data_IF_567986415895
#
_entry.id   IF_567986415895
#
_cell.length_a   1.000
_cell.length_b   1.000
_cell.length_c   1.000
_cell.angle_alpha   90.00
_cell.angle_beta   90.00
_cell.angle_gamma   90.00
#
_symmetry.space_group_name_H-M   'P 1'
#
loop_
_entity.id
_entity.type
_entity.pdbx_description
1 polymer ?
#
# COMPACT_ATOMS: atom_id res chain seq x y z
N UNK A 1 -2.95 -16.49 -28.39
CA UNK A 1 -1.59 -16.56 -28.16
C UNK A 1 -1.06 -17.08 -27.11
N UNK A 2 -0.51 -18.24 -26.73
CA UNK A 2 -0.38 -18.56 -25.21
C UNK A 2 1.37 -17.61 -25.54
N UNK A 3 1.50 -16.45 -24.81
CA UNK A 3 2.75 -15.78 -24.73
C UNK A 3 3.51 -16.68 -23.50
N UNK A 4 4.69 -17.14 -23.29
CA UNK A 4 5.37 -17.80 -22.47
C UNK A 4 6.38 -17.01 -21.38
N UNK A 5 5.77 -15.55 -21.41
CA UNK A 5 5.97 -14.74 -20.48
C UNK A 5 5.44 -15.32 -19.06
N UNK A 6 6.34 -15.02 -17.76
CA UNK A 6 6.36 -15.44 -16.64
C UNK A 6 6.58 -14.15 -15.60
N UNK A 7 5.73 -14.55 -14.98
CA UNK A 7 5.76 -13.00 -14.03
C UNK A 7 6.42 -13.49 -12.44
N UNK A 8 7.30 -12.62 -11.51
CA UNK A 8 7.99 -12.68 -10.72
C UNK A 8 7.43 -11.64 -9.73
N UNK A 9 7.50 -11.37 -8.47
CA UNK A 9 8.07 -10.38 -7.53
C UNK A 9 9.15 -9.79 -7.75
N UNK A 10 9.69 -8.83 -8.57
CA UNK A 10 11.49 -8.56 -8.21
C UNK A 10 11.45 -7.34 -6.89
N UNK A 11 10.63 -6.83 -6.40
CA UNK A 11 11.04 -5.90 -5.15
C UNK A 11 9.79 -6.08 -4.25
N UNK A 12 9.91 -5.83 -2.97
CA UNK A 12 8.78 -5.52 -2.20
C UNK A 12 9.41 -4.17 -1.20
N UNK A 13 8.67 -3.21 -0.81
CA UNK A 13 8.58 -2.38 -0.19
C UNK A 13 7.43 -1.86 0.98
N UNK A 14 8.01 -1.38 2.12
CA UNK A 14 7.17 -1.20 3.58
C UNK A 14 7.01 0.16 3.94
N UNK A 15 6.11 1.09 3.81
CA UNK A 15 6.03 2.39 4.97
C UNK A 15 4.84 2.53 5.64
N UNK A 16 5.33 2.46 7.20
CA UNK A 16 4.30 2.36 8.00
C UNK A 16 4.25 3.95 8.84
N UNK A 17 3.22 4.24 9.34
CA UNK A 17 3.50 5.71 10.19
C UNK A 17 4.62 5.49 11.35
N UNK A 18 5.24 6.63 11.74
CA UNK A 18 6.35 6.84 13.02
C UNK A 18 5.08 6.42 14.28
N UNK A 19 4.36 7.12 14.45
CA UNK A 19 2.91 7.20 15.68
C UNK A 19 2.79 5.99 15.86
N UNK A 20 2.95 5.54 17.31
CA UNK A 20 2.82 4.35 17.61
C UNK A 20 1.19 4.54 18.42
N UNK A 21 0.60 3.81 18.55
CA UNK A 21 -0.90 4.02 19.51
C UNK A 21 -0.81 2.45 20.16
N UNK A 22 -0.51 2.89 21.46
CA UNK A 22 -0.45 1.36 21.97
C UNK A 22 -2.09 1.03 22.97
N UNK A 23 -2.05 -0.01 22.97
CA UNK A 23 -3.07 -0.76 24.02
C UNK A 23 -3.62 0.31 25.03
N UNK A 24 -2.51 0.47 25.98
CA UNK A 24 -2.17 1.58 26.97
C UNK A 24 -2.92 3.24 26.69
N UNK A 25 -3.15 3.61 25.55
CA UNK A 25 -3.40 4.38 24.75
C UNK A 25 -4.75 4.71 24.31
N UNK A 26 -5.08 3.43 23.47
CA UNK A 26 -6.47 3.02 23.48
C UNK A 26 -7.17 2.80 24.60
N UNK A 27 -6.92 2.01 25.68
CA UNK A 27 -7.62 2.36 26.27
C UNK A 27 -8.29 3.29 27.79
N UNK A 28 -7.55 4.60 26.94
CA UNK A 28 -7.77 6.08 27.42
C UNK A 28 -8.85 6.88 26.64
N UNK A 29 -9.32 5.68 25.44
CA UNK A 29 -9.86 6.88 24.39
C UNK A 29 -11.83 6.02 24.43
N UNK A 30 -11.59 4.91 24.76
CA UNK A 30 -12.42 4.11 24.36
C UNK A 30 -12.68 2.78 25.94
N UNK A 31 -13.53 2.13 26.00
CA UNK A 31 -13.79 1.54 27.23
C UNK A 31 -13.42 -0.06 27.12
N UNK A 32 -12.05 -0.65 27.17
CA UNK A 32 -11.50 -1.89 27.29
C UNK A 32 -10.21 -1.70 27.69
N UNK A 33 -9.41 -2.79 27.76
CA UNK A 33 -8.11 -3.08 28.54
C UNK A 33 -7.17 -3.92 27.26
N UNK A 34 -6.01 -3.69 27.43
CA UNK A 34 -4.78 -4.87 26.97
C UNK A 34 -4.89 -6.22 27.16
N UNK A 35 -5.12 -6.10 28.75
CA UNK A 35 -5.63 -7.95 28.71
C UNK A 35 -6.70 -8.35 27.33
N UNK A 36 -7.95 -7.25 27.65
CA UNK A 36 -8.78 -7.57 26.77
C UNK A 36 -8.60 -7.90 24.95
N UNK A 37 -7.68 -6.67 24.49
CA UNK A 37 -7.64 -6.42 23.09
C UNK A 37 -6.16 -7.86 22.94
N UNK A 38 -5.68 -7.93 24.18
CA UNK A 38 -4.53 -9.20 23.74
C UNK A 38 -4.91 -10.27 23.46
N UNK A 39 -5.96 -10.62 24.22
CA UNK A 39 -6.26 -11.83 23.98
C UNK A 39 -7.16 -12.64 23.24
N UNK A 40 -7.80 -11.17 22.79
CA UNK A 40 -8.50 -11.43 21.84
C UNK A 40 -8.09 -11.21 20.09
N UNK A 41 -7.13 -10.61 20.16
CA UNK A 41 -6.58 -10.46 19.04
C UNK A 41 -5.00 -10.17 18.51
N UNK A 42 -4.17 -10.88 19.79
CA UNK A 42 -2.65 -10.85 19.85
C UNK A 42 -2.31 -9.02 19.40
N UNK A 43 -3.06 -8.34 19.41
CA UNK A 43 -2.70 -6.70 19.19
C UNK A 43 -1.67 -6.04 20.25
N UNK A 44 -1.11 -5.43 20.55
CA UNK A 44 -0.42 -4.90 21.54
C UNK A 44 -0.29 -3.26 21.04
N UNK A 45 0.20 -3.04 19.51
CA UNK A 45 -0.11 -1.74 19.35
C UNK A 45 -0.09 -1.79 17.65
N UNK A 46 -0.13 -0.76 17.63
CA UNK A 46 -0.66 -0.41 15.91
C UNK A 46 0.02 0.93 15.70
N UNK A 47 -0.16 1.24 14.40
CA UNK A 47 0.67 2.53 13.84
C UNK A 47 -0.64 3.67 13.22
N UNK A 48 -0.58 4.99 13.38
CA UNK A 48 -1.62 5.49 13.35
C UNK A 48 -0.99 6.44 12.54
N UNK A 49 -1.59 7.32 11.36
CA UNK A 49 -1.32 8.31 10.91
C UNK A 49 -0.99 9.91 11.73
N UNK A 50 -0.11 10.66 12.28
CA UNK A 50 -0.55 12.15 12.34
C UNK A 50 -1.51 12.93 11.71
N UNK A 51 -1.62 14.36 11.87
CA UNK A 51 -2.59 15.28 11.49
C UNK A 51 -1.76 15.61 10.55
N UNK A 52 -2.48 15.68 9.26
CA UNK A 52 -1.99 16.21 8.24
C UNK A 52 -1.08 15.26 7.54
N UNK A 53 -1.06 13.97 7.63
CA UNK A 53 -0.35 12.80 7.20
C UNK A 53 -1.59 12.05 6.16
N UNK A 54 -0.91 11.65 4.54
CA UNK A 54 -1.85 10.98 3.95
C UNK A 54 -1.54 9.62 3.63
N UNK A 55 -2.36 9.03 3.35
CA UNK A 55 -2.11 7.48 2.74
C UNK A 55 -1.03 7.70 1.49
N UNK A 56 -1.03 8.75 0.71
CA UNK A 56 -0.50 8.39 -0.29
C UNK A 56 1.26 9.18 -0.31
N UNK A 57 1.86 9.70 0.50
CA UNK A 57 2.76 9.55 1.17
C UNK A 57 3.37 7.98 1.45
N UNK A 58 2.73 7.66 2.19
CA UNK A 58 3.09 6.28 2.99
C UNK A 58 3.51 5.20 1.52
N UNK A 59 2.30 5.17 0.26
CA UNK A 59 1.92 4.62 -0.81
C UNK A 59 3.46 4.74 -1.42
N UNK A 60 4.09 6.09 -1.97
CA UNK A 60 5.08 6.45 -2.49
C UNK A 60 6.31 6.13 -2.56
N UNK A 61 6.48 5.94 -0.92
CA UNK A 61 7.50 5.65 0.31
C UNK A 61 8.18 3.58 0.05
N UNK A 62 6.78 3.66 0.02
CA UNK A 62 6.81 1.74 0.05
C UNK A 62 6.90 1.61 -1.65
N UNK A 63 6.61 2.21 -2.72
CA UNK A 63 7.02 2.28 -3.91
C UNK A 63 8.37 2.03 -4.55
N UNK A 64 8.74 3.45 -3.76
CA UNK A 64 10.09 3.42 -3.53
C UNK A 64 11.49 2.34 -3.72
N UNK A 65 10.80 2.07 -2.12
CA UNK A 65 11.69 1.36 -1.83
C UNK A 65 11.66 -0.36 -2.33
N UNK A 66 10.63 -0.63 -2.72
CA UNK A 66 10.50 -1.66 -3.97
C UNK A 66 11.16 -1.74 -5.29
N UNK A 67 11.22 -0.17 -5.60
CA UNK A 67 11.57 -0.16 -7.16
C UNK A 67 13.03 -0.17 -6.77
N UNK A 68 13.80 0.51 -5.69
CA UNK A 68 15.23 0.00 -5.65
C UNK A 68 15.52 -1.31 -4.99
N UNK A 69 14.89 -2.29 -4.31
CA UNK A 69 15.04 -4.05 -4.11
C UNK A 69 15.49 -3.99 -5.53
N UNK A 70 13.94 -4.06 -6.52
CA UNK A 70 13.53 -4.44 -7.78
C UNK A 70 15.40 -4.10 -8.89
N UNK A 71 15.72 -2.85 -8.06
CA UNK A 71 16.98 -2.21 -9.52
C UNK A 71 16.09 -2.11 -10.56
N UNK A 72 14.57 -1.56 -10.48
CA UNK A 72 14.17 -0.61 -11.34
C UNK A 72 13.96 0.59 -11.33
N UNK A 73 13.95 1.52 -12.48
CA UNK A 73 13.56 2.74 -12.62
C UNK A 73 12.29 2.95 -12.74
N UNK A 74 11.54 4.07 -12.06
CA UNK A 74 9.97 4.42 -12.42
C UNK A 74 9.86 4.52 -13.44
N UNK A 75 10.80 5.16 -14.53
CA UNK A 75 10.36 4.95 -15.90
C UNK A 75 10.18 4.37 -16.86
N UNK A 76 10.69 2.85 -16.23
CA UNK A 76 10.14 1.42 -16.82
C UNK A 76 9.06 1.05 -16.40
N UNK A 77 8.50 1.90 -15.54
CA UNK A 77 7.12 1.08 -15.14
C UNK A 77 6.04 1.57 -15.91
N UNK A 78 5.02 0.63 -16.66
CA UNK A 78 3.87 0.66 -17.54
C UNK A 78 2.84 0.66 -16.71
N UNK A 79 2.44 0.00 -15.69
CA UNK A 79 1.22 -0.18 -15.14
C UNK A 79 1.54 0.40 -13.54
N UNK A 80 0.94 1.05 -12.84
CA UNK A 80 0.40 1.52 -11.41
C UNK A 80 -0.46 0.89 -10.88
N UNK A 81 -0.69 -0.10 -9.98
CA UNK A 81 -2.18 -0.79 -9.34
C UNK A 81 -2.17 -0.24 -8.01
N UNK A 82 -2.88 0.74 -7.26
CA UNK A 82 -3.12 1.00 -6.38
C UNK A 82 -4.67 -0.01 -5.17
N UNK A 83 -3.94 -0.65 -4.71
CA UNK A 83 -5.10 -1.57 -3.90
C UNK A 83 -5.40 -1.13 -2.43
N UNK A 84 -6.73 0.06 -2.71
CA UNK A 84 -7.37 0.60 -1.40
C UNK A 84 -8.30 0.64 -1.52
N UNK A 85 -9.21 1.09 0.01
CA UNK A 85 -10.69 1.15 0.12
C UNK A 85 -10.60 3.02 0.97
N UNK A 86 -9.66 3.16 1.16
CA UNK A 86 -9.20 4.44 2.18
C UNK A 86 -7.98 5.31 1.47
N UNK A 87 -8.99 6.07 -0.01
CA UNK A 87 -7.51 6.64 -0.85
C UNK A 87 -7.45 7.85 0.05
N UNK A 88 -6.25 9.25 -0.03
CA UNK A 88 -6.88 10.43 0.50
C UNK A 88 -7.58 11.36 -0.56
N UNK A 89 -8.02 10.80 -1.61
CA UNK A 89 -9.26 11.38 -2.25
C UNK A 89 -9.88 10.29 -3.36
N UNK A 90 -11.38 10.82 -3.47
CA UNK A 90 -11.89 9.93 -4.53
C UNK A 90 -11.54 9.95 -5.82
N UNK A 91 -11.44 11.55 -5.91
CA UNK A 91 -10.55 11.50 -7.13
C UNK A 91 -9.77 12.91 -7.33
N UNK A 92 -8.43 12.79 -7.61
CA UNK A 92 -7.95 11.96 -8.09
C UNK A 92 -7.57 10.82 -7.52
N UNK A 93 -7.26 9.59 -7.88
CA UNK A 93 -6.99 8.22 -7.72
C UNK A 93 -5.40 8.33 -6.93
N UNK A 94 -5.48 7.26 -6.22
CA UNK A 94 -4.63 7.24 -5.56
C UNK A 94 -3.04 7.08 -5.61
N UNK A 95 -3.66 5.84 -7.21
CA UNK A 95 -2.36 5.38 -7.71
C UNK A 95 -1.70 6.59 -8.60
N UNK A 96 -2.17 7.94 -9.10
CA UNK A 96 -2.08 8.90 -9.74
C UNK A 96 -1.30 10.03 -8.94
N UNK A 97 -1.06 10.25 -7.76
CA UNK A 97 -0.72 10.39 -6.97
C UNK A 97 0.80 10.07 -6.72
N UNK A 98 0.68 8.43 -6.71
CA UNK A 98 2.09 7.77 -6.37
C UNK A 98 2.81 7.99 -7.78
N UNK A 99 2.48 7.89 -9.20
CA UNK A 99 2.43 7.71 -10.26
C UNK A 99 3.66 9.38 -10.16
N UNK A 100 2.61 10.56 -9.96
CA UNK A 100 3.03 11.51 -9.74
C UNK A 100 5.03 10.95 -8.56
N UNK A 101 4.26 10.72 -7.91
CA UNK A 101 5.37 10.89 -6.38
C UNK A 101 6.30 10.37 -6.77
N UNK A 102 6.46 9.46 -7.35
CA UNK A 102 7.49 8.45 -7.95
C UNK A 102 8.45 8.71 -9.48
N UNK A 103 7.58 9.62 -9.46
CA UNK A 103 8.26 9.74 -10.90
C UNK A 103 7.91 8.80 -12.35
N UNK A 104 6.59 8.03 -12.16
CA UNK A 104 6.57 6.94 -13.31
C UNK A 104 5.98 7.30 -14.49
N UNK A 105 6.17 8.28 -14.91
CA UNK A 105 5.23 9.04 -16.48
C UNK A 105 5.38 8.44 -17.65
N UNK A 106 5.74 6.89 -17.67
CA UNK A 106 5.11 5.95 -18.76
C UNK A 106 4.77 5.48 -18.19
N UNK A 107 3.81 5.46 -17.00
CA UNK A 107 2.65 4.31 -16.21
C UNK A 107 1.57 4.62 -16.65
N UNK A 108 0.62 3.64 -16.83
CA UNK A 108 -0.79 3.57 -16.99
C UNK A 108 -0.96 3.63 -14.86
N UNK A 109 -1.96 4.22 -14.62
CA UNK A 109 -2.73 4.32 -13.16
C UNK A 109 -3.81 3.85 -12.81
N UNK A 110 -4.03 3.33 -11.93
CA UNK A 110 -5.53 2.86 -11.63
C UNK A 110 -5.98 2.19 -9.97
N UNK A 111 -7.03 2.77 -9.66
CA UNK A 111 -6.78 2.14 -8.34
C UNK A 111 -7.96 0.99 -8.18
N UNK A 112 -7.85 0.03 -7.05
CA UNK A 112 -8.54 -1.49 -6.83
C UNK A 112 -9.42 -1.33 -5.79
N UNK A 113 -10.60 -1.45 -6.02
CA UNK A 113 -11.19 -2.14 -4.62
C UNK A 113 -11.58 -3.34 -4.43
N UNK A 114 -10.76 -4.03 -3.78
CA UNK A 114 -11.14 -4.75 -3.19
C UNK A 114 -11.20 -5.31 -1.80
N UNK A 115 -11.10 -4.46 -0.52
CA UNK A 115 -10.94 -4.32 0.67
C UNK A 115 -9.32 -5.14 0.98
N UNK A 116 -9.50 -5.85 1.82
CA UNK A 116 -8.15 -6.77 2.61
C UNK A 116 -7.77 -7.59 1.74
N UNK A 117 -8.91 -8.28 0.74
CA UNK A 117 -8.24 -9.09 -0.63
C UNK A 117 -7.69 -7.90 -1.60
N UNK A 118 -7.07 -6.39 -1.33
CA UNK A 118 -7.25 -6.01 -2.60
C UNK A 118 -5.42 -6.46 -3.19
N UNK A 119 -4.53 -6.53 -2.08
CA UNK A 119 -3.12 -7.16 -3.00
C UNK A 119 -2.87 -8.09 -3.90
N UNK A 120 -3.94 -9.43 -3.16
CA UNK A 120 -3.83 -10.63 -3.92
C UNK A 120 -4.23 -10.52 -5.39
N UNK A 121 -5.86 -9.43 -5.26
CA UNK A 121 -6.16 -9.28 -6.99
C UNK A 121 -5.19 -8.27 -7.77
N UNK A 122 -4.37 -7.15 -7.21
CA UNK A 122 -3.93 -6.84 -7.63
C UNK A 122 -2.82 -7.36 -7.99
N UNK A 123 -1.89 -8.42 -7.57
CA UNK A 123 -1.06 -9.21 -7.99
C UNK A 123 -1.83 -10.17 -9.32
N UNK A 124 -2.92 -10.36 -9.07
CA UNK A 124 -3.17 -11.37 -10.48
C UNK A 124 -3.62 -10.27 -11.84
N UNK A 125 -4.27 -9.56 -11.14
CA UNK A 125 -4.63 -8.52 -12.25
C UNK A 125 -3.05 -8.04 -13.39
N UNK A 126 -1.83 -7.82 -12.40
CA UNK A 126 -0.73 -7.41 -12.93
C UNK A 126 0.18 -9.07 -13.82
N UNK A 127 -0.31 -10.21 -13.14
CA UNK A 127 0.05 -11.07 -13.59
C UNK A 127 -0.82 -10.78 -15.21
N UNK A 128 -2.02 -11.11 -15.07
CA UNK A 128 -2.81 -10.81 -16.37
C UNK A 128 -2.10 -9.80 -17.80
N UNK A 129 -1.48 -8.47 -17.13
CA UNK A 129 -1.02 -7.60 -18.07
C UNK A 129 0.22 -8.12 -18.38
N UNK A 130 1.05 -8.91 -17.56
CA UNK A 130 2.63 -9.37 -18.00
C UNK A 130 2.60 -10.58 -19.32
N UNK A 131 1.36 -11.41 -19.25
CA UNK A 131 1.36 -12.81 -19.94
C UNK A 131 0.55 -12.16 -21.17
#
# INVERSE_FOLDING_TARGET
MNSNYKSAILGIGMAVPSKVLTNFDLEKMVETSDEWITERTGIKERRILEDGENISKYAIKASLEALERAKVSPKELNLIICATVTPDYLIPSLSILVQEGIEAVNAGAFDLFATCSGFIYGLAVADQFIK
#
